data_IF_406025406077
#
_entry.id   IF_406025406077
#
_cell.length_a   1.000
_cell.length_b   1.000
_cell.length_c   1.000
_cell.angle_alpha   90.00
_cell.angle_beta   90.00
_cell.angle_gamma   90.00
#
_symmetry.space_group_name_H-M   'P 1'
#
loop_
_entity.id
_entity.type
_entity.pdbx_description
1 polymer ?
#
# COMPACT_ATOMS: atom_id res chain seq x y z
N UNK A 1 1.26 -26.11 -0.20
CA UNK A 1 -0.23 -24.97 -0.33
C UNK A 1 -0.44 -23.29 -0.82
N UNK A 2 0.09 -22.55 -1.77
CA UNK A 2 0.58 -21.61 -1.60
C UNK A 2 -0.90 -21.03 -1.26
N UNK A 3 -0.50 -20.19 -0.40
CA UNK A 3 -1.26 -18.77 0.52
C UNK A 3 -2.67 -18.14 -0.85
N UNK A 4 -4.09 -18.03 -0.68
CA UNK A 4 -4.36 -17.45 -1.53
C UNK A 4 -4.33 -15.92 -1.72
N UNK A 5 -3.98 -15.26 -2.94
CA UNK A 5 -3.86 -13.82 -2.93
C UNK A 5 -5.11 -13.56 -3.12
N UNK A 6 -5.57 -12.71 -1.97
CA UNK A 6 -6.45 -11.52 -2.03
C UNK A 6 -6.38 -10.61 -2.66
N UNK A 7 -7.03 -9.63 -2.87
CA UNK A 7 -7.02 -8.36 -4.29
C UNK A 7 -7.63 -7.42 -3.24
N UNK A 8 -7.70 -6.08 -2.94
CA UNK A 8 -7.72 -5.45 -2.38
C UNK A 8 -8.17 -4.10 -3.58
N UNK A 9 -9.29 -3.56 -3.48
CA UNK A 9 -9.38 -2.67 -5.02
C UNK A 9 -9.82 -1.11 -3.97
N UNK A 10 -8.98 0.05 -4.05
CA UNK A 10 -9.31 1.69 -3.61
C UNK A 10 -9.65 2.64 -4.35
N UNK A 11 -10.77 3.07 -3.69
CA UNK A 11 -10.93 4.54 -4.52
C UNK A 11 -10.22 5.67 -3.87
N UNK A 12 -9.25 6.57 -4.64
CA UNK A 12 -8.48 7.53 -4.17
C UNK A 12 -9.32 8.54 -4.81
N UNK A 13 -8.14 9.69 -4.66
CA UNK A 13 -8.46 11.16 -5.65
C UNK A 13 -7.28 11.06 -6.17
N UNK A 14 -6.59 11.65 -7.55
CA UNK A 14 -6.06 11.57 -8.42
C UNK A 14 -4.79 12.60 -7.48
N UNK A 15 -4.97 13.12 -6.93
CA UNK A 15 -3.71 14.17 -5.05
C UNK A 15 -3.33 12.86 -4.52
N UNK A 16 -4.14 11.87 -4.22
CA UNK A 16 -3.74 10.82 -3.80
C UNK A 16 -3.00 9.74 -4.27
N UNK A 17 -3.66 9.69 -5.26
CA UNK A 17 -2.69 8.56 -6.34
C UNK A 17 -1.18 9.22 -6.65
N UNK A 18 -1.25 10.48 -7.52
CA UNK A 18 -0.25 11.15 -7.23
C UNK A 18 1.01 11.11 -6.36
N UNK A 19 0.40 11.48 -4.99
CA UNK A 19 1.23 11.27 -3.96
C UNK A 19 2.09 9.77 -3.60
N UNK A 20 0.86 8.60 -3.81
CA UNK A 20 1.48 7.33 -3.37
C UNK A 20 2.41 7.37 -4.95
N UNK A 21 2.19 7.74 -6.05
CA UNK A 21 3.46 7.14 -7.34
C UNK A 21 4.77 8.24 -6.50
N UNK A 22 4.83 9.33 -6.27
CA UNK A 22 5.80 10.37 -6.04
C UNK A 22 6.58 9.23 -4.92
N UNK A 23 6.25 9.28 -3.39
CA UNK A 23 6.79 7.97 -3.17
C UNK A 23 7.15 6.96 -3.18
N UNK A 24 6.35 6.17 -4.67
CA UNK A 24 7.03 4.91 -4.73
C UNK A 24 8.30 5.33 -5.54
N UNK A 25 8.26 6.14 -6.26
CA UNK A 25 9.63 6.63 -7.15
C UNK A 25 10.93 6.90 -6.33
N UNK A 26 10.45 8.26 -5.12
CA UNK A 26 11.48 8.23 -3.67
C UNK A 26 11.90 7.32 -3.70
N UNK A 27 11.21 6.70 -2.72
CA UNK A 27 11.76 4.54 -1.97
C UNK A 27 12.11 3.75 -3.11
N UNK A 28 12.23 3.96 -4.25
CA UNK A 28 12.29 2.81 -5.17
C UNK A 28 11.49 1.54 -4.83
N UNK A 29 10.21 1.75 -4.85
CA UNK A 29 9.27 0.69 -4.06
C UNK A 29 7.81 0.72 -4.98
N UNK A 30 7.64 -0.46 -5.37
CA UNK A 30 6.24 -0.61 -6.14
C UNK A 30 5.18 -0.20 -5.09
N UNK A 31 3.73 0.65 -5.69
CA UNK A 31 2.71 0.60 -4.77
C UNK A 31 2.26 -0.91 -3.76
N UNK A 32 2.24 -1.87 -4.46
CA UNK A 32 1.54 -2.73 -3.09
C UNK A 32 2.71 -3.34 -2.27
N UNK A 33 3.96 -2.87 -2.17
CA UNK A 33 4.98 -3.29 -1.13
C UNK A 33 4.57 -1.74 -0.32
N UNK A 34 4.06 -0.78 -0.74
CA UNK A 34 4.02 0.30 0.28
C UNK A 34 2.53 0.21 0.84
N UNK A 35 1.96 -0.05 0.61
CA UNK A 35 0.64 -0.59 0.95
C UNK A 35 0.24 -1.63 2.01
N UNK A 36 1.29 -2.40 1.60
CA UNK A 36 1.57 -3.89 2.25
C UNK A 36 1.92 -3.02 3.77
N UNK A 37 3.33 -2.55 3.99
CA UNK A 37 3.53 -2.22 4.67
C UNK A 37 2.97 -1.45 5.52
N UNK A 38 2.02 -0.63 5.03
CA UNK A 38 0.80 0.54 5.64
C UNK A 38 -0.29 -0.32 6.01
N UNK A 39 -0.70 -1.65 5.55
CA UNK A 39 -1.71 -2.31 6.75
C UNK A 39 -0.66 -3.00 7.78
N UNK A 40 0.64 -3.35 7.59
CA UNK A 40 1.45 -4.17 8.91
C UNK A 40 0.92 -3.22 9.74
N UNK A 41 1.70 -2.07 9.28
CA UNK A 41 2.09 -1.17 10.32
C UNK A 41 0.08 -0.67 11.36
N UNK A 42 -0.50 -1.32 10.76
CA UNK A 42 -1.83 -1.72 11.40
C UNK A 42 -2.04 -2.12 12.98
N UNK A 43 -0.90 -3.36 12.70
CA UNK A 43 -1.40 -3.99 13.79
C UNK A 43 -0.53 -3.73 14.97
N UNK A 44 0.50 -2.43 14.80
CA UNK A 44 0.78 -1.81 15.90
C UNK A 44 -0.01 -0.72 16.40
N UNK A 45 -1.59 -0.47 15.53
CA UNK A 45 -1.79 0.44 16.51
C UNK A 45 -3.37 -0.29 16.54
N UNK A 46 -3.60 -1.20 16.39
CA UNK A 46 -4.69 -1.98 16.95
C UNK A 46 -4.92 -2.50 18.43
N UNK A 47 -3.43 -1.96 19.21
CA UNK A 47 -2.93 -2.19 20.47
C UNK A 47 -3.52 -1.65 21.57
#
# INVERSE_FOLDING_TARGET
MSKPEIFVTFRVTQEEKDLLKQYCEQSARNQTDVLRELIRSLKRRLK
#
